data_IF_631575738674
#
_entry.id   IF_631575738674
#
_cell.length_a   1.000
_cell.length_b   1.000
_cell.length_c   1.000
_cell.angle_alpha   90.00
_cell.angle_beta   90.00
_cell.angle_gamma   90.00
#
_symmetry.space_group_name_H-M   'P 1'
#
loop_
_entity.id
_entity.type
_entity.pdbx_description
1 polymer ?
#
# COMPACT_ATOMS: atom_id res chain seq x y z
N UNK A 1 -17.53 66.74 7.26
CA UNK A 1 -16.37 66.24 6.71
C UNK A 1 -15.53 65.10 7.70
N UNK A 2 -15.26 65.57 8.68
CA UNK A 2 -14.25 65.43 9.87
C UNK A 2 -14.82 64.08 10.24
N UNK A 3 -16.15 64.03 10.89
CA UNK A 3 -16.32 62.76 11.55
C UNK A 3 -16.66 61.36 11.10
N UNK A 4 -16.09 61.09 9.79
CA UNK A 4 -16.21 60.11 9.36
C UNK A 4 -14.86 59.18 9.15
N UNK A 5 -13.81 59.94 9.38
CA UNK A 5 -12.28 59.54 9.27
C UNK A 5 -12.33 58.62 10.51
N UNK A 6 -12.96 58.72 11.63
CA UNK A 6 -12.59 58.83 12.84
C UNK A 6 -12.74 57.77 13.32
N UNK A 7 -14.33 57.51 12.84
CA UNK A 7 -15.01 56.22 12.87
C UNK A 7 -14.58 55.10 12.19
N UNK A 8 -13.62 55.34 11.01
CA UNK A 8 -13.03 54.04 10.50
C UNK A 8 -12.06 53.77 10.72
N UNK A 9 -10.67 54.68 11.52
CA UNK A 9 -9.68 54.69 12.55
C UNK A 9 -9.90 53.56 13.79
N UNK A 10 -10.96 54.11 13.98
CA UNK A 10 -11.25 54.02 15.54
C UNK A 10 -11.85 51.71 15.49
N UNK A 11 -12.30 51.67 14.51
CA UNK A 11 -12.57 50.58 13.98
C UNK A 11 -11.37 49.47 13.30
N UNK A 12 -10.55 50.38 12.44
CA UNK A 12 -9.10 49.65 12.08
C UNK A 12 -8.67 49.48 13.33
N UNK A 13 -7.95 49.96 14.63
CA UNK A 13 -7.32 50.05 15.72
C UNK A 13 -8.19 49.17 16.53
N UNK A 14 -9.80 48.85 17.07
CA UNK A 14 -10.00 47.97 17.73
C UNK A 14 -9.79 46.33 16.68
N UNK A 15 -9.87 46.40 15.46
CA UNK A 15 -9.34 45.15 15.27
C UNK A 15 -7.94 45.13 15.15
N UNK A 16 -7.53 45.50 15.29
CA UNK A 16 -5.63 45.28 15.14
C UNK A 16 -5.88 44.70 16.80
N UNK A 17 -6.26 45.27 17.60
CA UNK A 17 -6.27 45.30 19.32
C UNK A 17 -6.69 43.81 19.32
N UNK A 18 -7.97 43.23 18.88
CA UNK A 18 -8.67 42.15 18.53
C UNK A 18 -7.75 41.29 18.52
N UNK A 19 -7.21 40.96 16.97
CA UNK A 19 -6.31 40.77 16.46
C UNK A 19 -4.73 40.66 17.24
N UNK A 20 -4.04 41.31 18.03
CA UNK A 20 -3.05 41.11 18.76
C UNK A 20 -3.60 40.54 20.00
N UNK A 21 -4.66 40.79 21.10
CA UNK A 21 -5.14 40.22 21.72
C UNK A 21 -5.47 38.65 21.60
N UNK A 22 -6.04 38.21 20.49
CA UNK A 22 -6.16 37.30 20.16
C UNK A 22 -4.47 36.14 20.04
N UNK A 23 -3.93 37.01 19.25
CA UNK A 23 -2.44 36.34 18.91
C UNK A 23 -1.50 36.53 20.36
N UNK A 24 -1.87 37.01 21.41
CA UNK A 24 -0.99 37.06 22.80
C UNK A 24 -1.48 36.04 23.45
N UNK A 25 -3.35 35.52 23.24
CA UNK A 25 -3.71 34.91 23.52
C UNK A 25 -3.61 33.22 23.34
N UNK A 26 -3.50 33.45 21.93
CA UNK A 26 -3.11 32.02 21.00
C UNK A 26 -1.19 32.11 21.43
N UNK A 27 -0.28 32.81 21.57
CA UNK A 27 0.87 32.63 22.21
C UNK A 27 1.35 32.23 23.57
N UNK A 28 -0.01 32.99 24.50
CA UNK A 28 0.26 32.63 25.77
C UNK A 28 -0.31 30.98 25.71
N UNK A 29 -1.67 30.61 25.24
CA UNK A 29 -2.03 29.38 25.24
C UNK A 29 -0.94 28.23 24.93
N UNK A 30 -0.09 28.84 23.78
CA UNK A 30 1.10 27.86 23.17
C UNK A 30 1.95 27.89 24.30
N UNK A 31 2.44 28.71 24.88
CA UNK A 31 3.26 28.94 25.93
C UNK A 31 2.95 27.83 27.27
N UNK A 32 1.93 28.10 27.56
CA UNK A 32 1.22 27.25 28.53
C UNK A 32 0.67 25.74 28.21
N UNK A 33 0.65 25.03 27.31
CA UNK A 33 0.42 24.25 26.69
C UNK A 33 1.31 23.34 25.82
N UNK A 34 2.42 24.23 25.44
CA UNK A 34 3.70 23.94 24.11
C UNK A 34 4.43 23.15 25.11
N UNK A 35 5.00 23.56 26.07
CA UNK A 35 6.16 22.22 27.25
C UNK A 35 5.50 21.22 27.90
N UNK A 36 3.99 20.67 27.63
CA UNK A 36 3.66 19.38 27.76
C UNK A 36 3.33 18.78 26.84
N UNK A 37 2.47 18.98 25.44
CA UNK A 37 2.00 18.59 24.78
C UNK A 37 3.32 17.21 24.17
N UNK A 38 3.09 16.28 24.13
CA UNK A 38 3.77 14.68 23.94
C UNK A 38 3.76 14.87 22.52
N UNK A 39 2.25 14.57 21.92
CA UNK A 39 1.95 13.81 21.33
C UNK A 39 0.91 14.64 19.80
N UNK A 40 1.17 14.36 18.49
CA UNK A 40 0.70 15.49 18.05
C UNK A 40 -1.20 15.88 17.96
N UNK A 41 -1.88 14.84 18.50
CA UNK A 41 -3.45 14.72 18.48
C UNK A 41 -3.57 15.77 19.63
N UNK A 42 -2.42 15.93 20.81
CA UNK A 42 -2.61 17.03 21.92
C UNK A 42 -2.66 18.47 21.75
N UNK A 43 -2.36 18.82 19.87
CA UNK A 43 -2.38 20.17 19.76
C UNK A 43 -3.81 20.88 19.96
N UNK A 44 -3.92 22.08 20.00
CA UNK A 44 -5.67 22.84 19.90
C UNK A 44 -5.94 22.26 18.53
N UNK A 45 -5.00 22.77 17.37
CA UNK A 45 -5.47 22.94 16.20
C UNK A 45 -5.60 21.47 15.49
N UNK A 46 -5.56 19.79 16.08
CA UNK A 46 -5.81 18.55 16.11
C UNK A 46 -6.25 19.01 14.56
N UNK A 47 -5.79 17.88 13.79
CA UNK A 47 -6.57 17.24 12.16
C UNK A 47 -6.38 18.46 11.10
N UNK A 48 -6.26 19.59 11.21
CA UNK A 48 -5.78 21.02 10.45
C UNK A 48 -4.33 20.95 10.14
N UNK A 49 -4.27 20.14 9.64
CA UNK A 49 -2.60 19.53 8.86
C UNK A 49 -1.71 20.73 8.35
N UNK A 50 -0.89 20.52 8.24
CA UNK A 50 -0.03 22.02 7.18
C UNK A 50 1.32 21.50 6.47
N UNK A 51 1.04 21.86 5.43
CA UNK A 51 2.58 21.81 4.78
C UNK A 51 3.24 22.60 3.32
N UNK A 52 4.17 22.42 3.23
CA UNK A 52 4.97 23.53 2.35
C UNK A 52 5.11 23.04 0.92
N UNK A 53 3.83 23.35 0.17
CA UNK A 53 3.52 23.23 -1.25
C UNK A 53 4.72 22.93 -2.24
N UNK A 54 5.49 23.93 -2.57
CA UNK A 54 6.67 24.07 -2.72
C UNK A 54 7.69 23.00 -2.67
N UNK A 55 7.62 22.08 -1.51
CA UNK A 55 8.36 20.86 -1.35
C UNK A 55 7.76 19.96 -2.09
N UNK A 56 6.55 19.86 -1.75
CA UNK A 56 6.11 18.61 -2.47
C UNK A 56 5.66 18.53 -4.28
N UNK A 57 5.28 20.10 -4.29
CA UNK A 57 4.75 20.16 -5.57
C UNK A 57 5.46 19.26 -6.94
N UNK A 58 6.87 19.65 -6.81
CA UNK A 58 7.82 18.50 -8.22
C UNK A 58 7.38 17.08 -7.74
N UNK A 59 7.57 16.68 -7.18
CA UNK A 59 6.78 15.03 -6.66
C UNK A 59 5.60 14.60 -7.06
N UNK A 60 4.70 15.78 -6.46
CA UNK A 60 3.48 15.49 -7.02
C UNK A 60 3.32 15.30 -8.80
N UNK A 61 4.06 16.44 -9.22
CA UNK A 61 3.70 15.85 -10.92
C UNK A 61 4.97 15.14 -11.37
N UNK A 62 6.12 14.75 -10.97
CA UNK A 62 6.66 13.41 -10.59
C UNK A 62 5.83 12.20 -10.44
N UNK A 63 5.20 12.15 -10.15
CA UNK A 63 4.42 10.93 -9.44
C UNK A 63 3.32 10.57 -10.55
N UNK A 64 2.45 11.76 -10.82
CA UNK A 64 1.06 11.75 -11.87
C UNK A 64 1.85 11.45 -13.66
N UNK A 65 2.82 12.03 -14.01
CA UNK A 65 3.68 12.23 -15.09
C UNK A 65 4.24 10.52 -14.83
N UNK A 66 4.23 9.45 -13.61
CA UNK A 66 4.78 8.30 -13.77
C UNK A 66 3.39 7.38 -13.88
N UNK A 67 2.39 7.63 -12.94
CA UNK A 67 0.91 7.18 -12.99
C UNK A 67 0.53 7.14 -14.50
N UNK A 68 0.27 8.17 -14.97
CA UNK A 68 0.09 8.26 -16.67
C UNK A 68 0.63 7.29 -17.75
N UNK A 69 2.08 7.30 -17.47
CA UNK A 69 2.73 6.57 -18.22
C UNK A 69 2.47 5.49 -17.77
N UNK A 70 2.56 4.71 -16.80
CA UNK A 70 2.27 3.05 -16.30
C UNK A 70 1.14 2.75 -16.90
N UNK A 71 0.29 3.36 -16.40
CA UNK A 71 -1.53 3.08 -17.06
C UNK A 71 -1.54 3.24 -18.55
N UNK A 72 -1.51 4.09 -18.81
CA UNK A 72 -1.47 4.40 -20.67
C UNK A 72 -0.39 3.40 -21.61
N UNK A 73 0.65 2.68 -20.04
CA UNK A 73 1.02 1.01 -20.88
C UNK A 73 0.57 0.08 -20.67
N UNK A 74 -0.53 -0.10 -19.44
CA UNK A 74 -1.12 -0.97 -19.52
C UNK A 74 -2.55 -1.24 -20.20
N UNK A 75 -3.00 -0.04 -20.44
CA UNK A 75 -3.92 0.20 -21.59
C UNK A 75 -4.21 -0.31 -22.74
N UNK A 76 -2.93 -0.39 -23.22
CA UNK A 76 -2.44 -1.46 -24.61
C UNK A 76 -2.67 -2.91 -24.71
N UNK A 77 -2.94 -3.20 -23.26
CA UNK A 77 -3.01 -5.12 -23.04
C UNK A 77 -4.34 -5.56 -23.65
N UNK A 78 -4.42 -6.46 -23.79
CA UNK A 78 -5.32 -7.31 -23.24
C UNK A 78 -6.07 -7.99 -22.38
N UNK A 79 -6.94 -7.86 -21.95
CA UNK A 79 -7.54 -8.12 -20.87
C UNK A 79 -7.14 -9.28 -19.81
N UNK A 80 -6.77 -10.58 -20.22
CA UNK A 80 -6.14 -11.73 -19.66
C UNK A 80 -4.59 -10.69 -19.01
N UNK A 81 -4.05 -10.76 -19.75
CA UNK A 81 -2.65 -9.88 -19.05
C UNK A 81 -2.68 -8.54 -18.29
N UNK A 82 -3.56 -7.94 -18.42
CA UNK A 82 -3.87 -6.70 -17.10
C UNK A 82 -4.20 -7.79 -16.16
N UNK A 83 -5.04 -8.81 -16.35
CA UNK A 83 -5.75 -9.23 -14.61
C UNK A 83 -4.89 -10.12 -14.60
N UNK A 84 -4.04 -10.53 -15.09
CA UNK A 84 -2.38 -11.15 -14.28
C UNK A 84 -1.69 -10.24 -14.23
N UNK A 85 -1.53 -8.97 -14.58
CA UNK A 85 -0.43 -7.83 -13.68
C UNK A 85 -0.94 -7.60 -12.45
N UNK A 86 -2.42 -7.28 -12.93
CA UNK A 86 -3.19 -6.85 -11.33
C UNK A 86 -3.27 -7.95 -10.10
N UNK A 87 -3.29 -9.10 -10.41
CA UNK A 87 -3.43 -10.63 -9.71
C UNK A 87 -2.07 -10.82 -9.04
N UNK A 88 -0.92 -10.27 -9.68
CA UNK A 88 0.16 -10.05 -9.18
C UNK A 88 1.03 -8.96 -7.95
N UNK A 89 -0.06 -7.94 -8.69
CA UNK A 89 0.21 -6.78 -8.03
C UNK A 89 -0.48 -6.60 -6.36
N UNK A 90 -1.50 -6.98 -6.53
CA UNK A 90 -2.63 -7.64 -5.31
C UNK A 90 -2.33 -8.50 -4.56
N UNK A 91 -1.94 -9.69 -5.54
CA UNK A 91 -0.84 -10.49 -4.22
C UNK A 91 0.25 -10.15 -3.69
N UNK A 92 1.34 -9.50 -4.39
CA UNK A 92 2.15 -8.81 -3.57
C UNK A 92 1.61 -8.00 -2.61
N UNK A 93 1.12 -6.78 -2.48
CA UNK A 93 0.30 -5.42 -1.25
C UNK A 93 -0.33 -6.64 -0.42
N UNK A 94 -1.10 -7.58 -0.34
CA UNK A 94 -1.68 -7.96 0.35
C UNK A 94 -0.20 -8.58 1.53
N UNK A 95 0.59 -9.91 0.80
CA UNK A 95 1.29 -10.15 1.19
C UNK A 95 2.60 -9.29 2.22
N UNK A 96 2.92 -7.80 1.71
CA UNK A 96 4.00 -6.98 2.24
C UNK A 96 3.26 -6.25 3.27
N UNK A 97 2.03 -6.16 3.26
CA UNK A 97 1.06 -5.59 4.24
C UNK A 97 0.76 -6.41 5.10
N UNK A 98 0.78 -7.66 5.33
CA UNK A 98 0.79 -8.63 6.79
C UNK A 98 2.23 -8.69 6.98
N UNK A 99 3.30 -8.84 5.98
CA UNK A 99 4.62 -9.06 6.77
C UNK A 99 5.46 -7.26 7.14
N UNK A 100 4.89 -6.30 7.12
CA UNK A 100 5.14 -5.13 7.76
C UNK A 100 4.51 -5.15 9.35
N UNK A 101 3.32 -6.12 9.91
CA UNK A 101 2.93 -6.30 10.78
C UNK A 101 3.10 -8.09 11.73
N UNK A 102 4.81 -8.15 10.71
CA UNK A 102 5.15 -9.40 11.32
C UNK A 102 4.32 -10.90 10.91
N UNK A 103 3.15 -10.81 10.22
CA UNK A 103 2.26 -11.79 9.43
C UNK A 103 2.77 -12.27 8.70
N UNK A 104 3.01 -13.50 7.96
CA UNK A 104 3.39 -14.22 6.96
C UNK A 104 2.43 -15.36 6.69
N UNK A 105 2.14 -14.70 5.02
CA UNK A 105 0.24 -15.47 4.36
C UNK A 105 1.50 -16.10 2.91
N UNK A 106 0.76 -17.36 2.99
CA UNK A 106 1.30 -18.10 1.82
C UNK A 106 1.19 -17.41 0.20
N UNK A 107 1.89 -17.40 -0.36
CA UNK A 107 1.98 -16.21 -1.43
C UNK A 107 0.78 -17.46 -2.49
N UNK A 108 0.76 -18.85 -2.42
CA UNK A 108 -0.10 -19.13 -3.30
C UNK A 108 -1.59 -19.23 -2.80
N UNK A 109 -1.86 -19.01 -1.53
CA UNK A 109 -3.18 -19.21 -0.67
C UNK A 109 -4.08 -17.63 -1.29
N UNK A 110 -2.91 -16.55 -0.99
CA UNK A 110 -3.49 -15.43 -1.58
C UNK A 110 -3.93 -14.75 -2.63
N UNK A 111 -2.71 -15.39 -3.33
CA UNK A 111 -3.45 -15.47 -5.18
C UNK A 111 -4.25 -16.67 -5.71
N UNK A 112 -4.61 -17.54 -5.27
CA UNK A 112 -5.87 -18.31 -4.96
C UNK A 112 -7.46 -17.60 -5.14
N UNK A 113 -6.88 -16.90 -3.41
CA UNK A 113 -8.11 -16.46 -3.28
C UNK A 113 -8.68 -15.02 -3.92
N UNK A 114 -7.59 -14.15 -4.45
CA UNK A 114 -8.14 -12.89 -5.28
C UNK A 114 -8.59 -13.51 -6.51
N UNK A 115 -7.80 -14.33 -7.34
CA UNK A 115 -8.33 -14.89 -8.06
C UNK A 115 -9.62 -15.41 -8.14
N UNK A 116 -9.85 -16.13 -7.51
CA UNK A 116 -11.02 -16.64 -7.32
C UNK A 116 -12.17 -15.29 -7.42
N UNK A 117 -11.90 -14.31 -6.49
CA UNK A 117 -13.51 -13.52 -6.32
C UNK A 117 -13.26 -12.52 -7.77
N UNK A 118 -11.84 -12.28 -8.15
CA UNK A 118 -11.88 -11.71 -9.33
C UNK A 118 -12.33 -12.34 -10.78
N UNK A 119 -12.86 -13.48 -10.52
CA UNK A 119 -12.98 -14.36 -12.10
C UNK A 119 -12.18 -15.00 -12.75
N UNK A 120 -10.55 -15.03 -11.99
CA UNK A 120 -9.25 -15.05 -13.04
C UNK A 120 -8.96 -16.44 -12.83
N UNK A 121 -8.82 -17.39 -14.12
CA UNK A 121 -8.71 -18.71 -14.05
C UNK A 121 -7.16 -18.91 -13.65
N UNK A 122 -6.72 -19.97 -12.99
CA UNK A 122 -5.00 -19.84 -12.58
C UNK A 122 -5.01 -20.85 -12.81
N UNK A 123 -5.39 -22.26 -13.47
CA UNK A 123 -5.54 -23.87 -13.57
C UNK A 123 -5.45 -23.96 -12.47
N UNK A 124 -5.95 -23.94 -11.31
CA UNK A 124 -6.17 -24.12 -9.85
C UNK A 124 -6.71 -23.49 -8.67
N UNK A 125 -7.34 -24.54 -7.55
CA UNK A 125 -7.86 -23.21 -6.61
C UNK A 125 -6.65 -24.58 -5.33
N UNK A 126 -6.25 -23.41 -4.32
CA UNK A 126 -5.74 -23.91 -3.40
C UNK A 126 -6.79 -23.69 -2.10
N UNK A 127 -6.74 -24.36 -1.12
CA UNK A 127 -7.93 -23.92 0.17
C UNK A 127 -7.17 -22.94 0.46
N UNK A 128 -8.63 -22.07 1.47
CA UNK A 128 -8.08 -21.06 1.48
C UNK A 128 -8.27 -20.75 3.40
N UNK A 129 -7.65 -20.43 3.87
CA UNK A 129 -7.79 -20.00 4.99
C UNK A 129 -8.71 -18.95 5.26
N UNK A 130 -9.51 -18.95 6.39
CA UNK A 130 -10.02 -17.51 6.75
C UNK A 130 -9.43 -16.53 7.01
N UNK A 131 -8.59 -16.60 7.66
CA UNK A 131 -7.02 -15.05 7.96
C UNK A 131 -7.18 -14.71 6.61
N UNK A 132 -6.56 -15.43 5.78
CA UNK A 132 -6.02 -15.23 4.48
C UNK A 132 -7.54 -14.24 3.14
N UNK A 133 -8.51 -14.63 3.98
CA UNK A 133 -9.97 -14.34 3.13
C UNK A 133 -10.14 -13.24 3.51
N UNK A 134 -9.93 -12.88 5.20
CA UNK A 134 -10.47 -11.91 5.52
C UNK A 134 -9.39 -10.51 4.64
N UNK A 135 -8.40 -10.45 4.86
CA UNK A 135 -7.21 -9.97 4.48
C UNK A 135 -7.65 -9.32 2.49
N UNK A 136 -7.62 -10.49 2.30
CA UNK A 136 -7.64 -10.60 0.55
C UNK A 136 -9.38 -9.51 0.46
N UNK A 137 -10.18 -9.62 0.85
CA UNK A 137 -11.83 -9.40 1.39
C UNK A 137 -11.26 -7.73 1.43
N UNK A 138 -10.71 -7.26 2.65
CA UNK A 138 -10.43 -5.55 2.92
C UNK A 138 -9.58 -5.40 1.53
N UNK A 139 -9.16 -5.92 0.93
CA UNK A 139 -7.97 -5.28 0.25
C UNK A 139 -8.59 -5.09 -0.86
N UNK A 140 -9.54 -6.13 -1.72
CA UNK A 140 -10.70 -6.03 -3.03
C UNK A 140 -11.87 -4.73 -2.78
N UNK A 141 -12.01 -5.25 -1.51
CA UNK A 141 -13.17 -3.58 -1.46
C UNK A 141 -12.31 -2.58 -1.22
N UNK A 142 -11.68 -1.94 -0.83
CA UNK A 142 -10.62 -1.06 -0.86
C UNK A 142 -10.36 -0.43 -2.49
N UNK A 143 -9.65 -1.46 -3.11
CA UNK A 143 -9.44 -1.17 -4.59
C UNK A 143 -10.49 -1.31 -5.78
N UNK A 144 -11.34 -2.34 -5.52
CA UNK A 144 -12.14 -2.38 -6.44
C UNK A 144 -13.62 -1.36 -6.19
N UNK A 145 -13.69 -1.02 -5.21
CA UNK A 145 -15.19 -0.37 -4.61
C UNK A 145 -14.49 0.95 -4.22
N UNK A 146 -13.18 1.16 -4.55
CA UNK A 146 -12.87 2.52 -4.34
C UNK A 146 -13.33 3.58 -4.52
N UNK A 147 -14.56 4.04 -5.50
CA UNK A 147 -15.05 4.91 -5.61
C UNK A 147 -16.57 5.53 -4.44
N UNK A 148 -17.05 3.94 -3.52
CA UNK A 148 -18.12 4.07 -2.89
C UNK A 148 -17.33 5.15 -1.16
N UNK A 149 -18.10 5.26 -1.22
CA UNK A 149 -18.54 6.42 0.27
C UNK A 149 -17.82 5.29 1.11
N UNK A 150 -16.41 5.68 2.15
CA UNK A 150 -16.23 5.32 3.41
C UNK A 150 -17.62 5.50 4.13
N UNK A 151 -17.98 4.73 5.23
CA UNK A 151 -18.56 4.80 6.37
C UNK A 151 -18.18 3.74 7.69
N UNK A 152 -18.60 4.34 8.47
CA UNK A 152 -18.23 3.51 9.96
C UNK A 152 -18.13 2.28 10.07
N UNK A 153 -19.72 1.66 9.34
CA UNK A 153 -20.09 0.30 9.22
C UNK A 153 -19.04 -0.39 7.70
N UNK A 154 -18.86 -0.55 7.03
CA UNK A 154 -17.63 -0.35 5.97
C UNK A 154 -15.92 -0.59 6.49
N UNK A 155 -15.88 0.17 7.49
CA UNK A 155 -14.46 0.52 8.08
C UNK A 155 -14.36 -0.89 9.10
N UNK A 156 -15.75 -1.10 10.36
CA UNK A 156 -16.10 -1.78 10.86
C UNK A 156 -15.77 -3.24 10.49
N UNK A 157 -16.50 -3.36 9.09
CA UNK A 157 -16.48 -4.43 8.31
C UNK A 157 -15.67 -5.04 8.20
N UNK A 158 -14.11 -4.22 7.58
CA UNK A 158 -12.72 -4.14 7.22
C UNK A 158 -12.08 -4.70 8.42
N UNK A 159 -12.01 -4.54 9.71
CA UNK A 159 -11.61 -4.77 10.62
C UNK A 159 -12.29 -6.30 11.18
N UNK A 160 -13.63 -6.53 11.18
CA UNK A 160 -13.93 -7.92 11.61
C UNK A 160 -13.74 -8.83 10.75
N UNK A 161 -13.44 -8.67 9.21
CA UNK A 161 -13.04 -9.49 8.02
C UNK A 161 -11.48 -10.27 8.49
N UNK A 162 -10.48 -9.26 9.62
CA UNK A 162 -9.37 -9.24 9.61
C UNK A 162 -9.04 -10.27 10.41
N UNK A 163 -10.45 -10.20 11.77
CA UNK A 163 -10.08 -11.16 13.25
C UNK A 163 -11.64 -11.82 13.14
N UNK A 164 -11.98 -12.83 12.29
CA UNK A 164 -12.95 -13.75 12.00
C UNK A 164 -13.19 -14.60 13.76
N UNK A 165 -11.83 -14.88 14.05
CA UNK A 165 -11.98 -15.71 15.32
C UNK A 165 -12.69 -14.68 16.90
N UNK A 166 -12.16 -13.59 16.36
CA UNK A 166 -11.55 -12.50 17.77
C UNK A 166 -10.73 -12.34 18.45
N UNK A 167 -9.77 -12.97 18.12
CA UNK A 167 -8.33 -13.29 18.24
C UNK A 167 -7.36 -12.59 17.67
N UNK A 168 -6.29 -12.05 18.49
CA UNK A 168 -4.84 -11.31 17.57
C UNK A 168 -4.04 -12.49 18.28
N UNK A 169 -3.24 -13.28 16.94
CA UNK A 169 -2.28 -14.71 17.73
C UNK A 169 -3.32 -15.23 18.42
N UNK A 170 -3.21 -15.02 20.25
CA UNK A 170 -3.51 -15.50 21.18
C UNK A 170 -3.99 -14.84 22.16
N UNK A 171 -4.18 -13.50 21.86
CA UNK A 171 -4.76 -12.52 22.75
C UNK A 171 -6.34 -12.35 22.35
N UNK A 172 -7.36 -12.11 23.10
CA UNK A 172 -8.56 -11.57 22.84
C UNK A 172 -8.76 -10.56 22.20
N UNK A 173 -9.76 -9.81 21.28
CA UNK A 173 -9.52 -8.44 20.71
C UNK A 173 -10.70 -8.11 20.92
N UNK A 174 -11.81 -6.63 20.51
CA UNK A 174 -12.91 -6.46 20.13
C UNK A 174 -12.66 -6.06 18.94
N UNK A 175 -13.60 -7.00 18.54
CA UNK A 175 -13.66 -7.19 17.06
C UNK A 175 -15.43 -6.69 16.23
N UNK A 176 -14.94 -6.00 15.27
CA UNK A 176 -16.41 -4.72 15.14
C UNK A 176 -16.88 -3.68 15.46
N UNK A 177 -15.78 -3.46 16.23
CA UNK A 177 -16.08 -2.13 17.40
C UNK A 177 -14.96 -1.14 17.62
N UNK A 178 -14.80 0.04 17.67
CA UNK A 178 -13.44 0.74 18.64
C UNK A 178 -12.97 0.06 19.82
N UNK A 179 -11.62 0.16 20.03
CA UNK A 179 -11.13 0.06 21.55
C UNK A 179 -11.59 0.74 22.43
N UNK A 180 -11.35 0.56 23.51
CA UNK A 180 -11.52 1.20 24.85
C UNK A 180 -10.52 1.09 25.94
N UNK A 181 -10.13 1.43 27.04
CA UNK A 181 -9.36 1.87 27.51
C UNK A 181 -9.32 0.93 29.00
N UNK A 182 -10.15 0.53 28.89
CA UNK A 182 -10.35 -0.81 29.81
C UNK A 182 -8.92 -1.52 30.71
N UNK A 183 -7.92 -2.03 29.52
CA UNK A 183 -6.78 -2.47 30.00
C UNK A 183 -5.34 -1.29 29.99
N UNK A 184 -6.05 -0.12 30.06
CA UNK A 184 -5.03 1.01 29.94
C UNK A 184 -4.81 1.86 28.43
N UNK A 185 -4.22 2.65 28.63
CA UNK A 185 -4.29 3.20 27.35
C UNK A 185 -3.43 2.78 26.26
N UNK A 186 -3.88 2.90 24.60
CA UNK A 186 -3.51 2.23 23.99
C UNK A 186 -1.69 3.01 23.16
N UNK A 187 -0.95 1.85 23.28
CA UNK A 187 0.38 2.06 22.94
C UNK A 187 1.38 1.57 22.18
N UNK A 188 1.64 2.24 21.33
CA UNK A 188 2.87 1.36 20.13
C UNK A 188 3.79 1.08 20.71
N UNK A 189 4.44 0.22 21.57
CA UNK A 189 6.23 -0.57 21.80
C UNK A 189 6.86 -1.29 21.28
N UNK A 190 7.87 -1.26 21.30
CA UNK A 190 8.76 -2.59 21.24
C UNK A 190 9.80 -2.54 22.14
N UNK A 191 10.41 -4.02 22.02
CA UNK A 191 11.09 -4.61 23.25
C UNK A 191 10.34 -5.67 23.54
N UNK A 192 11.52 -6.64 24.96
CA UNK A 192 11.11 -7.49 25.46
C UNK A 192 10.13 -7.15 26.32
N UNK A 193 8.93 -7.51 27.27
CA UNK A 193 8.23 -7.89 28.10
C UNK A 193 8.33 -7.59 29.36
N UNK A 194 8.04 -6.17 30.13
CA UNK A 194 8.82 -5.67 31.22
C UNK A 194 9.83 -4.58 30.32
N UNK A 195 10.64 -4.35 29.15
CA UNK A 195 11.61 -3.70 29.30
C UNK A 195 10.63 -2.97 28.10
N UNK A 196 9.60 -2.72 27.69
CA UNK A 196 9.39 -1.53 26.66
C UNK A 196 9.46 -0.62 26.53
N UNK A 197 10.06 -0.01 25.06
CA UNK A 197 9.85 1.28 24.80
C UNK A 197 8.96 1.90 24.23
N UNK A 198 7.60 2.77 25.00
CA UNK A 198 6.31 3.43 23.94
C UNK A 198 7.15 4.54 23.18
N UNK A 199 6.81 4.26 22.08
CA UNK A 199 6.68 4.79 20.99
C UNK A 199 6.14 5.98 20.91
N UNK A 200 5.07 5.60 20.85
CA UNK A 200 3.25 6.51 21.04
C UNK A 200 2.35 6.04 21.66
N UNK A 201 1.83 7.06 22.31
CA UNK A 201 0.39 6.66 23.21
C UNK A 201 -0.93 7.44 22.50
N UNK A 202 -1.78 6.49 21.81
CA UNK A 202 -2.79 7.01 21.13
C UNK A 202 -3.77 7.89 22.02
N UNK A 203 -4.95 8.83 21.29
CA UNK A 203 -5.84 9.47 22.24
C UNK A 203 -6.50 8.34 22.95
N UNK A 204 -7.20 8.86 23.99
CA UNK A 204 -8.45 8.52 24.77
C UNK A 204 -9.46 7.60 24.03
N UNK A 205 -10.12 6.34 24.28
CA UNK A 205 -10.93 5.94 23.07
C UNK A 205 -12.20 6.64 23.32
N UNK A 206 -12.68 7.23 24.71
CA UNK A 206 -13.39 8.18 24.35
C UNK A 206 -13.85 9.32 23.38
N UNK A 207 -12.86 9.26 23.19
CA UNK A 207 -13.50 10.66 22.10
C UNK A 207 -13.26 10.00 20.49
N UNK A 208 -13.07 8.90 20.57
CA UNK A 208 -12.82 8.21 19.34
C UNK A 208 -13.95 7.84 18.07
N UNK A 209 -15.10 8.11 18.86
CA UNK A 209 -16.36 8.04 18.09
C UNK A 209 -16.67 9.22 17.14
N UNK A 210 -15.96 10.34 18.44
CA UNK A 210 -16.13 11.84 17.22
C UNK A 210 -15.20 11.72 16.11
N UNK A 211 -13.83 11.73 16.49
CA UNK A 211 -12.27 11.56 15.85
C UNK A 211 -12.65 10.72 14.59
N UNK A 212 -13.24 9.64 14.92
CA UNK A 212 -13.24 8.68 13.24
C UNK A 212 -14.60 9.33 12.67
N UNK A 213 -15.52 9.92 13.86
CA UNK A 213 -16.37 10.46 12.10
C UNK A 213 -16.07 11.28 11.45
N UNK A 214 -14.95 12.54 12.07
CA UNK A 214 -14.24 13.28 11.65
C UNK A 214 -13.38 13.04 10.14
N UNK A 215 -12.44 11.53 10.83
CA UNK A 215 -11.90 11.35 9.80
C UNK A 215 -12.96 10.70 8.66
N UNK A 216 -13.55 10.09 8.90
CA UNK A 216 -14.56 9.47 7.42
C UNK A 216 -15.31 10.87 6.88
N UNK A 217 -15.54 11.52 7.44
CA UNK A 217 -15.93 13.20 6.33
C UNK A 217 -14.97 13.46 5.73
N UNK A 218 -14.07 13.57 6.42
CA UNK A 218 -12.74 14.26 5.43
C UNK A 218 -12.29 12.99 4.33
N UNK A 219 -12.69 11.67 4.18
CA UNK A 219 -12.01 10.55 3.29
C UNK A 219 -13.20 11.23 2.20
N UNK A 220 -14.29 11.50 2.42
CA UNK A 220 -15.75 11.52 1.66
C UNK A 220 -15.76 12.83 0.80
N UNK A 221 -14.84 14.12 1.41
CA UNK A 221 -15.12 15.24 1.48
C UNK A 221 -14.26 15.45 -0.10
N UNK A 222 -15.55 16.30 -1.13
CA UNK A 222 -14.71 16.86 -2.14
C UNK A 222 -14.11 17.81 -2.25
N UNK A 223 -12.98 17.80 -2.10
CA UNK A 223 -12.45 19.31 -1.94
C UNK A 223 -11.13 19.46 -3.16
N UNK A 224 -10.23 20.74 -3.10
CA UNK A 224 -8.85 20.85 -4.52
C UNK A 224 -7.81 19.88 -3.62
N UNK A 225 -7.89 18.78 -2.50
CA UNK A 225 -6.74 18.50 -2.34
C UNK A 225 -6.82 17.41 -3.36
N UNK A 226 -5.26 17.18 -3.40
CA UNK A 226 -5.27 15.61 -4.44
C UNK A 226 -5.55 15.00 -3.71
N UNK A 227 -5.60 13.55 -4.31
CA UNK A 227 -6.12 11.84 -3.41
C UNK A 227 -4.26 11.51 -3.24
N UNK A 228 -3.30 12.25 -4.04
CA UNK A 228 -1.87 11.35 -3.63
C UNK A 228 -1.33 11.95 -2.00
N UNK A 229 -2.15 13.93 -1.85
CA UNK A 229 -1.65 14.10 -0.51
C UNK A 229 -3.45 13.77 0.64
N UNK A 230 -4.20 13.68 0.03
CA UNK A 230 -5.08 13.02 0.85
C UNK A 230 -5.09 11.55 1.42
N UNK A 231 -4.50 11.17 0.56
CA UNK A 231 -3.53 9.62 0.85
C UNK A 231 -2.80 9.23 2.04
N UNK A 232 -1.77 10.15 1.84
CA UNK A 232 -0.64 10.43 3.17
C UNK A 232 -1.57 11.05 4.26
N UNK A 233 -2.45 11.85 4.36
CA UNK A 233 -2.69 12.40 5.16
C UNK A 233 -3.78 11.50 5.96
N UNK A 234 -4.76 10.76 5.20
CA UNK A 234 -5.59 10.12 6.01
C UNK A 234 -4.94 8.54 6.71
N UNK A 235 -3.10 8.52 5.89
CA UNK A 235 -2.89 7.35 6.59
C UNK A 235 -2.14 8.06 8.01
N UNK A 236 -1.29 8.81 8.29
CA UNK A 236 -1.29 9.52 8.98
C UNK A 236 -2.29 9.48 10.42
N UNK A 237 -3.27 10.43 10.08
CA UNK A 237 -4.36 10.56 11.23
C UNK A 237 -4.73 9.46 11.77
N UNK A 238 -5.57 8.40 10.71
CA UNK A 238 -5.98 6.97 11.37
C UNK A 238 -4.91 6.21 12.15
N UNK A 239 -3.67 6.33 11.62
CA UNK A 239 -2.79 5.47 12.42
C UNK A 239 -2.36 6.51 13.46
N UNK A 240 -2.73 8.08 14.09
CA UNK A 240 -2.28 8.61 15.00
C UNK A 240 -3.73 7.96 15.73
N UNK A 241 -4.74 8.26 15.29
CA UNK A 241 -6.02 7.84 16.07
C UNK A 241 -5.59 6.18 17.03
N UNK A 242 -5.28 5.45 16.34
CA UNK A 242 -5.16 4.19 16.59
C UNK A 242 -6.68 3.23 17.44
N UNK A 243 -7.65 3.47 16.34
CA UNK A 243 -8.68 3.25 16.63
C UNK A 243 -9.34 1.65 17.53
N UNK A 244 -8.39 0.71 16.91
CA UNK A 244 -8.96 -0.77 17.17
C UNK A 244 -7.37 -1.37 18.24
N UNK A 245 -7.56 -2.11 18.61
CA UNK A 245 -7.18 -3.26 19.31
C UNK A 245 -5.68 -3.50 18.73
N UNK A 246 -6.53 -3.99 17.13
CA UNK A 246 -5.36 -4.82 16.16
C UNK A 246 -5.65 -4.29 15.13
N UNK A 247 -4.78 -4.46 14.38
CA UNK A 247 -5.32 -4.49 12.35
C UNK A 247 -5.25 -2.71 11.96
N UNK A 248 -4.89 -1.72 13.31
CA UNK A 248 -4.58 -0.34 12.60
C UNK A 248 -3.73 -0.73 11.14
N UNK A 249 -2.42 -0.75 11.32
CA UNK A 249 -1.54 -0.43 10.13
C UNK A 249 -1.97 -1.39 9.18
N UNK A 250 -3.19 -2.54 8.88
CA UNK A 250 -3.14 -3.11 7.65
C UNK A 250 -4.96 -2.19 7.37
N UNK A 251 -5.59 -1.69 7.84
CA UNK A 251 -6.65 -0.88 7.70
C UNK A 251 -5.67 0.56 7.23
N UNK A 252 -4.93 0.98 7.80
CA UNK A 252 -4.44 2.31 7.27
C UNK A 252 -3.80 1.83 5.57
N UNK A 253 -2.96 1.55 5.39
CA UNK A 253 -2.83 0.65 4.07
C UNK A 253 -3.65 0.56 3.50
N UNK A 254 -5.09 -0.28 3.52
CA UNK A 254 -6.20 -0.25 2.86
C UNK A 254 -6.94 1.04 2.40
N UNK A 255 -6.72 1.51 3.13
CA UNK A 255 -7.18 3.40 3.22
C UNK A 255 -6.64 4.02 2.12
N UNK A 256 -5.01 3.81 2.50
CA UNK A 256 -4.10 4.70 1.45
C UNK A 256 -4.20 3.90 -0.10
N UNK A 257 -4.61 2.82 0.07
CA UNK A 257 -4.84 1.90 -1.44
C UNK A 257 -6.02 2.82 -1.86
N UNK A 258 -7.50 2.42 -1.24
CA UNK A 258 -8.45 3.01 -1.78
C UNK A 258 -8.38 4.25 -2.59
N UNK A 259 -7.19 5.70 -1.56
CA UNK A 259 -7.02 7.06 -1.69
C UNK A 259 -6.43 7.32 -3.14
N UNK A 260 -5.41 6.23 -3.21
CA UNK A 260 -4.52 6.03 -4.64
C UNK A 260 -5.22 5.26 -5.48
N UNK A 261 -6.02 4.29 -5.64
CA UNK A 261 -6.84 4.60 -6.52
C UNK A 261 -7.71 5.01 -6.59
N UNK A 262 -8.69 5.93 -5.87
CA UNK A 262 -9.35 6.86 -6.70
C UNK A 262 -8.47 8.26 -7.22
N UNK A 263 -7.16 8.50 -6.99
CA UNK A 263 -5.96 9.25 -7.89
C UNK A 263 -6.22 8.38 -9.27
N UNK A 264 -5.81 7.35 -9.18
CA UNK A 264 -5.41 6.06 -10.48
C UNK A 264 -7.11 6.33 -11.45
N UNK A 265 -8.05 7.02 -10.78
CA UNK A 265 -9.88 6.50 -11.35
C UNK A 265 -9.27 5.09 -12.39
N UNK A 266 -9.23 4.33 -11.40
CA UNK A 266 -9.41 2.82 -11.97
C UNK A 266 -8.95 2.08 -10.91
N UNK A 267 -10.17 0.53 -11.64
CA UNK A 267 -9.53 -0.49 -10.45
C UNK A 267 -8.69 -0.99 -10.85
N UNK A 268 -7.99 -0.79 -11.97
CA UNK A 268 -6.39 -1.43 -12.21
C UNK A 268 -5.11 -1.01 -12.07
N UNK A 269 -4.70 -0.92 -10.45
CA UNK A 269 -3.30 -0.52 -9.81
C UNK A 269 -2.80 -1.19 -10.00
N UNK A 270 -1.12 -0.98 -11.13
CA UNK A 270 -0.58 -1.87 -11.33
C UNK A 270 1.17 -1.66 -10.01
N UNK A 271 0.83 -1.12 -8.91
CA UNK A 271 1.83 -0.64 -8.08
C UNK A 271 1.43 -1.07 -6.90
N UNK A 272 2.56 -1.40 -5.78
CA UNK A 272 2.28 -1.45 -4.27
C UNK A 272 2.92 -0.70 -3.54
N UNK A 273 1.86 0.07 -2.72
CA UNK A 273 2.77 1.05 -1.62
C UNK A 273 3.41 0.00 -0.45
N UNK A 274 2.41 -0.80 -0.35
CA UNK A 274 2.78 -1.82 0.81
C UNK A 274 4.21 -2.07 0.42
N UNK A 275 5.03 -3.10 -0.34
CA UNK A 275 6.03 -3.41 -0.85
C UNK A 275 7.11 -2.22 -0.69
N UNK A 276 6.60 -0.98 -0.63
CA UNK A 276 7.95 -0.39 -0.62
C UNK A 276 8.16 0.36 0.79
N UNK A 277 6.85 0.50 1.59
CA UNK A 277 6.63 0.62 3.03
C UNK A 277 7.39 -0.56 3.57
N UNK A 278 7.79 -2.04 3.67
CA UNK A 278 8.29 -2.54 3.66
C UNK A 278 9.69 -3.13 3.79
N UNK A 279 9.98 -2.51 1.88
CA UNK A 279 11.88 -2.38 1.85
C UNK A 279 12.23 -1.02 3.14
N UNK A 280 11.59 -0.13 2.83
CA UNK A 280 11.78 0.81 4.17
C UNK A 280 11.22 0.95 5.70
N UNK A 281 11.12 -0.09 5.79
CA UNK A 281 10.01 -0.24 7.05
C UNK A 281 10.82 0.47 8.57
N UNK A 282 12.18 0.73 8.79
CA UNK A 282 12.55 1.35 9.54
C UNK A 282 12.14 3.06 9.71
N UNK A 283 12.60 3.22 8.10
CA UNK A 283 12.33 5.21 8.24
C UNK A 283 10.77 5.49 8.05
N UNK A 284 9.99 3.80 7.97
CA UNK A 284 8.58 4.40 8.03
C UNK A 284 8.13 4.76 9.03
N UNK A 285 8.32 3.28 10.74
CA UNK A 285 8.24 3.52 11.64
C UNK A 285 9.12 5.16 12.18
N UNK A 286 10.09 5.54 11.95
CA UNK A 286 11.13 6.45 12.46
C UNK A 286 10.57 7.90 11.71
N UNK A 287 9.83 7.98 10.76
CA UNK A 287 8.87 9.13 10.36
C UNK A 287 8.23 9.17 11.06
N UNK A 288 7.37 8.17 11.36
CA UNK A 288 5.31 8.26 11.83
C UNK A 288 5.91 8.49 13.39
N UNK A 289 6.92 8.30 14.00
CA UNK A 289 7.12 8.71 15.45
C UNK A 289 7.36 9.70 15.48
N UNK A 290 8.21 10.59 14.58
CA UNK A 290 8.84 12.00 14.46
C UNK A 290 7.84 12.93 14.39
N UNK A 291 6.87 12.49 13.31
CA UNK A 291 5.38 13.23 12.92
C UNK A 291 4.74 13.28 13.89
N UNK A 292 3.95 12.27 14.83
CA UNK A 292 3.28 11.51 15.57
C UNK A 292 3.76 12.53 17.05
N UNK A 293 5.32 12.78 17.23
CA UNK A 293 5.51 14.13 18.78
C UNK A 293 5.94 15.05 18.04
N UNK A 294 5.11 16.10 16.38
CA UNK A 294 5.73 16.85 16.14
C UNK A 294 4.52 18.05 16.24
N UNK A 295 4.64 19.01 15.29
CA UNK A 295 3.47 20.03 15.61
C UNK A 295 2.61 19.38 14.21
N UNK A 296 1.39 20.30 13.78
CA UNK A 296 0.72 19.92 12.48
C UNK A 296 1.61 20.45 11.47
N UNK A 297 2.47 20.80 11.23
CA UNK A 297 3.41 20.62 9.60
C UNK A 297 3.86 19.16 9.68
N UNK A 298 3.38 18.63 8.47
CA UNK A 298 3.66 17.19 8.71
C UNK A 298 4.13 16.98 6.86
N UNK A 299 4.83 18.39 6.82
CA UNK A 299 5.60 18.06 5.70
C UNK A 299 7.14 17.43 5.21
N UNK A 300 7.63 16.74 6.28
CA UNK A 300 8.53 15.56 6.01
C UNK A 300 7.78 14.68 5.59
N UNK A 301 6.67 14.40 6.53
CA UNK A 301 6.12 12.81 6.46
C UNK A 301 5.51 12.76 5.00
N UNK A 302 4.66 14.06 4.65
CA UNK A 302 4.45 14.08 3.22
C UNK A 302 5.59 13.91 2.02
N UNK A 303 6.34 14.79 2.05
CA UNK A 303 7.38 13.99 1.21
C UNK A 303 8.09 13.02 1.19
N UNK A 304 8.38 12.21 2.85
CA UNK A 304 8.71 10.70 2.89
C UNK A 304 7.42 10.12 1.93
N UNK A 305 6.48 10.09 2.19
CA UNK A 305 5.08 9.09 1.60
C UNK A 305 5.54 9.26 0.01
N UNK A 306 5.34 11.05 -0.22
CA UNK A 306 5.14 10.64 -1.87
C UNK A 306 6.50 10.51 -2.55
N UNK A 307 7.70 10.27 -2.16
CA UNK A 307 9.41 9.76 -2.71
C UNK A 307 8.80 8.64 -3.07
N UNK A 308 8.18 7.90 -1.74
CA UNK A 308 8.21 5.69 -1.67
C UNK A 308 7.05 5.86 -2.64
N UNK A 309 6.17 6.43 -2.86
CA UNK A 309 4.76 6.14 -3.92
C UNK A 309 5.84 6.25 -5.07
N UNK A 310 6.70 7.70 -5.72
CA UNK A 310 6.91 7.55 -6.41
C UNK A 310 8.21 6.07 -7.13
N UNK A 311 8.89 5.49 -6.11
CA UNK A 311 10.08 4.90 -6.62
C UNK A 311 8.57 3.57 -6.29
N UNK A 312 7.43 3.06 -5.36
CA UNK A 312 6.93 1.86 -5.94
C UNK A 312 6.47 2.24 -7.26
N UNK A 313 6.02 3.28 -7.58
CA UNK A 313 5.46 3.17 -9.27
C UNK A 313 6.53 2.69 -10.42
N UNK A 314 7.52 3.69 -10.16
CA UNK A 314 8.48 2.94 -10.61
C UNK A 314 9.23 1.80 -11.08
N UNK A 315 9.68 1.14 -9.84
CA UNK A 315 10.26 -0.31 -9.51
C UNK A 315 8.76 -1.25 -9.98
N UNK A 316 7.56 -0.63 -10.18
CA UNK A 316 6.64 -1.63 -11.00
C UNK A 316 6.40 -1.88 -12.39
N UNK A 317 7.52 -0.64 -13.00
CA UNK A 317 7.77 -0.89 -14.46
C UNK A 317 8.56 -2.20 -14.94
N UNK A 318 9.33 -2.58 -13.98
CA UNK A 318 10.02 -3.93 -13.90
C UNK A 318 8.85 -5.30 -14.44
N UNK A 319 8.58 -5.25 -12.63
CA UNK A 319 7.66 -6.05 -13.09
C UNK A 319 6.44 -6.12 -14.32
N UNK A 320 5.75 -5.10 -14.85
CA UNK A 320 5.49 -5.27 -16.10
C UNK A 320 5.46 -4.75 -17.20
N UNK A 321 6.88 -4.95 -17.20
CA UNK A 321 7.65 -5.16 -18.62
C UNK A 321 8.50 -6.84 -18.57
N UNK A 322 8.05 -7.33 -17.37
CA UNK A 322 8.02 -9.13 -17.43
C UNK A 322 6.83 -9.56 -18.20
N UNK A 323 5.71 -9.40 -17.17
CA UNK A 323 4.30 -9.22 -17.67
C UNK A 323 3.98 -9.00 -19.47
N UNK A 324 4.32 -7.52 -19.59
CA UNK A 324 4.45 -7.58 -21.68
C UNK A 324 5.24 -8.43 -22.14
N UNK A 325 6.28 -8.39 -21.83
CA UNK A 325 7.82 -9.90 -23.12
C UNK A 325 6.79 -11.46 -22.79
N UNK A 326 6.50 -11.08 -21.57
CA UNK A 326 5.43 -12.72 -21.58
C UNK A 326 4.23 -12.91 -22.72
N UNK A 327 3.55 -11.74 -22.56
CA UNK A 327 2.55 -11.65 -23.52
C UNK A 327 2.90 -11.60 -25.11
N UNK A 328 3.52 -10.63 -25.30
CA UNK A 328 4.44 -10.70 -26.45
C UNK A 328 4.69 -12.23 -26.99
N UNK A 329 5.84 -12.66 -26.14
CA UNK A 329 6.09 -14.16 -25.81
C UNK A 329 5.08 -15.09 -26.81
N UNK A 330 4.10 -15.42 -25.86
CA UNK A 330 2.62 -16.27 -26.23
C UNK A 330 1.83 -15.45 -27.15
N UNK A 331 2.08 -14.42 -27.72
CA UNK A 331 1.48 -13.89 -28.93
C UNK A 331 2.57 -14.57 -29.67
N UNK A 332 3.22 -14.24 -30.15
CA UNK A 332 4.68 -14.40 -30.99
C UNK A 332 4.02 -15.92 -31.11
N UNK A 333 3.98 -16.70 -30.33
CA UNK A 333 3.73 -18.19 -30.82
C UNK A 333 2.76 -18.95 -30.33
N UNK A 334 1.88 -17.93 -30.73
CA UNK A 334 -0.06 -18.30 -30.01
C UNK A 334 -0.10 -19.55 -31.39
N UNK A 335 0.14 -19.95 -32.19
CA UNK A 335 0.05 -21.19 -33.63
C UNK A 335 0.97 -22.38 -32.73
N UNK A 336 2.20 -22.43 -32.30
CA UNK A 336 3.15 -22.94 -31.99
C UNK A 336 2.57 -23.71 -31.08
N UNK A 337 2.65 -25.43 -31.29
CA UNK A 337 2.75 -26.26 -30.25
C UNK A 337 3.22 -26.73 -28.90
N UNK A 338 3.09 -26.20 -28.17
CA UNK A 338 3.98 -26.59 -26.96
C UNK A 338 3.40 -27.92 -25.62
N UNK A 339 3.79 -28.44 -25.34
CA UNK A 339 3.42 -29.77 -24.49
C UNK A 339 3.63 -28.74 -23.00
N UNK A 340 2.71 -29.70 -21.85
CA UNK A 340 2.71 -28.86 -20.68
C UNK A 340 4.13 -28.53 -19.81
N UNK A 341 5.37 -29.32 -19.79
CA UNK A 341 6.32 -29.22 -19.21
C UNK A 341 6.97 -28.05 -19.84
N UNK A 342 6.95 -27.81 -21.26
CA UNK A 342 7.37 -26.52 -22.35
C UNK A 342 7.09 -25.22 -21.71
N UNK A 343 5.27 -25.35 -21.67
CA UNK A 343 4.69 -24.15 -20.87
C UNK A 343 5.23 -23.37 -19.92
N UNK A 344 5.10 -24.63 -18.58
CA UNK A 344 5.69 -24.92 -17.16
C UNK A 344 6.56 -23.82 -17.16
N UNK A 345 8.01 -24.41 -17.48
CA UNK A 345 9.34 -24.07 -18.02
C UNK A 345 9.76 -22.49 -18.80
N UNK A 346 9.06 -22.36 -19.84
CA UNK A 346 8.69 -21.48 -20.38
C UNK A 346 8.03 -20.14 -19.86
N UNK A 347 7.39 -20.75 -18.75
CA UNK A 347 6.59 -19.17 -18.04
C UNK A 347 7.76 -18.84 -16.77
N UNK A 348 7.94 -19.77 -16.03
CA UNK A 348 9.18 -20.05 -14.81
C UNK A 348 10.64 -19.19 -15.39
N UNK A 349 11.24 -19.30 -16.81
CA UNK A 349 12.52 -18.84 -17.11
C UNK A 349 11.78 -17.84 -17.69
N UNK A 350 10.62 -16.74 -17.88
CA UNK A 350 10.43 -15.62 -17.85
C UNK A 350 10.26 -14.90 -16.73
N UNK A 351 10.00 -15.33 -15.65
CA UNK A 351 9.53 -15.14 -14.29
C UNK A 351 11.14 -15.01 -13.23
N UNK A 352 11.72 -14.19 -14.18
CA UNK A 352 13.27 -13.71 -13.09
C UNK A 352 13.55 -14.89 -12.83
N UNK A 353 13.63 -16.29 -13.96
CA UNK A 353 14.67 -17.43 -13.90
C UNK A 353 16.17 -16.89 -12.93
N UNK A 354 16.73 -17.66 -12.36
CA UNK A 354 17.94 -17.40 -11.19
C UNK A 354 18.74 -18.73 -11.97
N UNK A 355 20.09 -17.84 -12.59
CA UNK A 355 21.21 -18.65 -13.32
C UNK A 355 20.69 -19.60 -14.30
N UNK A 356 21.97 -20.23 -14.34
CA UNK A 356 21.56 -20.78 -16.06
C UNK A 356 20.48 -22.26 -16.17
N UNK A 357 19.27 -21.65 -17.04
CA UNK A 357 18.80 -23.22 -16.90
C UNK A 357 19.47 -24.61 -17.52
N UNK A 358 19.62 -25.86 -16.99
CA UNK A 358 20.31 -26.90 -17.21
C UNK A 358 19.08 -27.91 -17.21
N UNK A 359 19.96 -29.07 -18.38
CA UNK A 359 18.81 -30.31 -18.18
C UNK A 359 18.20 -30.65 -16.93
N UNK A 360 19.23 -30.46 -16.53
CA UNK A 360 18.94 -31.16 -14.65
C UNK A 360 18.07 -30.35 -13.77
N UNK A 361 18.57 -28.78 -14.17
CA UNK A 361 17.06 -28.19 -13.68
C UNK A 361 15.53 -28.13 -14.17
N UNK A 362 15.87 -28.02 -15.56
CA UNK A 362 14.43 -28.52 -16.19
C UNK A 362 13.43 -30.25 -15.40
N UNK A 363 14.71 -30.94 -15.92
CA UNK A 363 14.23 -32.62 -15.20
C UNK A 363 13.70 -32.12 -13.48
N UNK A 364 14.32 -31.57 -12.86
CA UNK A 364 13.50 -31.05 -11.39
C UNK A 364 12.78 -30.23 -11.54
N UNK A 365 12.02 -29.12 -12.47
CA UNK A 365 10.88 -28.35 -12.09
C UNK A 365 9.89 -29.50 -12.96
N UNK A 366 10.49 -30.19 -13.65
CA UNK A 366 8.95 -31.19 -14.16
C UNK A 366 8.62 -32.40 -13.49
N UNK A 367 9.24 -32.72 -12.42
CA UNK A 367 9.44 -34.55 -12.24
C UNK A 367 9.36 -35.09 -13.32
N UNK A 368 10.87 -34.91 -14.17
CA UNK A 368 10.84 -35.61 -15.46
C UNK A 368 11.88 -36.18 -15.30
N UNK A 369 12.53 -37.67 -16.47
CA UNK A 369 13.55 -37.95 -16.75
C UNK A 369 14.56 -36.71 -17.32
N UNK A 370 16.19 -36.58 -17.15
CA UNK A 370 16.74 -36.06 -17.87
C UNK A 370 16.35 -36.28 -19.17
N UNK A 371 16.61 -37.45 -19.66
CA UNK A 371 15.99 -37.62 -21.37
C UNK A 371 15.03 -36.84 -21.74
N UNK A 372 13.48 -37.24 -20.32
CA UNK A 372 12.65 -36.41 -21.46
C UNK A 372 12.92 -35.06 -21.49
N UNK A 373 13.36 -34.47 -20.50
CA UNK A 373 13.78 -33.15 -20.07
C UNK A 373 14.96 -32.58 -21.76
N UNK A 374 15.78 -33.46 -22.01
CA UNK A 374 16.83 -33.24 -22.83
C UNK A 374 15.88 -32.75 -24.59
N UNK A 375 14.37 -34.29 -24.73
CA UNK A 375 14.34 -33.99 -25.62
C UNK A 375 13.27 -32.69 -25.74
N UNK A 376 12.21 -32.67 -24.59
CA UNK A 376 11.44 -31.07 -24.78
C UNK A 376 12.75 -29.82 -25.02
N UNK A 377 13.78 -29.60 -24.57
CA UNK A 377 15.04 -28.88 -24.81
C UNK A 377 15.09 -28.92 -26.39
N UNK A 378 15.33 -29.85 -27.29
CA UNK A 378 15.77 -29.95 -28.05
C UNK A 378 14.63 -29.58 -29.38
N UNK A 379 13.61 -30.25 -29.10
CA UNK A 379 12.10 -29.04 -29.76
C UNK A 379 12.59 -27.82 -29.55
N UNK A 380 12.59 -27.12 -28.35
CA UNK A 380 12.65 -25.86 -28.16
C UNK A 380 13.60 -24.91 -29.16
N UNK A 381 14.79 -26.00 -29.26
CA UNK A 381 15.96 -25.52 -29.62
C UNK A 381 15.48 -25.31 -31.64
N UNK A 382 14.95 -26.40 -31.87
CA UNK A 382 14.24 -26.75 -33.34
C UNK A 382 13.05 -25.37 -33.66
N UNK A 383 12.43 -25.24 -32.46
CA UNK A 383 11.87 -24.05 -32.72
C UNK A 383 11.71 -22.70 -33.02
N UNK A 384 13.59 -23.06 -32.61
CA UNK A 384 14.10 -21.46 -32.56
C UNK A 384 13.89 -20.71 -31.25
N UNK A 385 13.29 -21.20 -30.19
CA UNK A 385 13.05 -20.63 -28.93
C UNK A 385 14.78 -20.47 -27.72
N UNK A 386 14.83 -21.56 -27.96
CA UNK A 386 16.01 -21.71 -27.32
C UNK A 386 17.64 -22.09 -28.19
N UNK A 387 18.80 -21.20 -27.64
CA UNK A 387 20.06 -21.46 -28.07
C UNK A 387 20.79 -22.47 -27.30
N UNK A 388 21.82 -23.36 -27.32
CA UNK A 388 22.45 -24.16 -26.17
C UNK A 388 23.80 -23.23 -26.20
N UNK A 389 23.98 -23.24 -25.08
CA UNK A 389 25.30 -22.22 -24.76
C UNK A 389 26.31 -22.68 -24.21
N UNK A 390 27.62 -23.00 -24.47
CA UNK A 390 28.74 -24.19 -23.68
C UNK A 390 28.71 -25.54 -24.52
N UNK A 391 29.82 -25.96 -23.57
CA UNK A 391 29.88 -27.41 -23.72
C UNK A 391 29.70 -28.05 -22.77
N UNK A 392 29.70 -29.11 -22.65
CA UNK A 392 30.22 -30.44 -21.60
C UNK A 392 29.62 -30.57 -19.93
N UNK A 393 30.27 -29.95 -19.29
CA UNK A 393 30.13 -29.60 -18.18
C UNK A 393 29.04 -28.19 -17.41
N UNK A 394 29.42 -26.92 -18.61
CA UNK A 394 28.99 -25.66 -18.58
C UNK A 394 27.74 -25.59 -19.88
N UNK A 395 27.78 -26.88 -20.68
CA UNK A 395 26.06 -26.48 -21.19
C UNK A 395 24.94 -26.04 -20.08
N UNK A 396 24.20 -24.74 -20.87
CA UNK A 396 23.10 -24.53 -20.34
C UNK A 396 22.27 -24.12 -21.48
N UNK A 397 21.04 -23.50 -21.50
CA UNK A 397 19.77 -22.67 -22.19
C UNK A 397 19.67 -21.78 -22.14
N UNK A 398 19.35 -20.50 -23.03
CA UNK A 398 18.91 -18.99 -23.20
C UNK A 398 18.04 -19.07 -24.39
N UNK A 399 17.11 -18.36 -23.94
CA UNK A 399 15.98 -17.91 -25.34
C UNK A 399 17.30 -17.37 -26.15
N UNK A 400 16.83 -17.46 -27.59
CA UNK A 400 17.52 -17.10 -28.96
C UNK A 400 17.68 -15.53 -29.09
N UNK A 401 16.32 -15.14 -28.98
CA UNK A 401 16.27 -13.64 -29.26
C UNK A 401 16.19 -13.47 -27.58
N UNK A 402 16.43 -11.91 -27.15
CA UNK A 402 16.47 -11.42 -25.80
C UNK A 402 14.68 -10.94 -25.70
N UNK A 403 14.03 -11.75 -25.10
CA UNK A 403 12.64 -11.36 -24.33
C UNK A 403 12.80 -9.75 -23.95
#
# INVERSE_FOLDING_TARGET
MRLRYDLLFLGFLLLNISLAIFGEKCYNLRKLFGENMKYIYQNPDWHNFRWHGEKIQKLLLDIKKAQGYLLGKMDVLGFDVKNNALLQVLTENIIKSSEIEGQILDKHIVRSSIARRLGIDIGGETPVSRDVEGVVEMMLDATQNYADKMTKERLIGWHAALFPTGYSGMYKIKVGQYRDDELGPMQVVSGSIGQEKVHYQAPNADILEKEMSDLIDYINKQDDIDYLIKAGIVHLWFVALHPFDDGNGRIARALTDMLLTRSDDTQYRFYSMSAQIQKNRNSYYDILEKTQKGSMDITDWLVWFLENLLIAIQSSEETTNTVLHKAEFWQKYSTTIFNERQVKVLNRFMDNFEGNLTTAKWAKMCNCSQDTATLDIKDLIEKEIFVKVGSGRSTHYKFKNKI
#
